data_IF_782197286749
#
_entry.id   IF_782197286749
#
_cell.length_a   1.000
_cell.length_b   1.000
_cell.length_c   1.000
_cell.angle_alpha   90.00
_cell.angle_beta   90.00
_cell.angle_gamma   90.00
#
_symmetry.space_group_name_H-M   'P 1'
#
loop_
_entity.id
_entity.type
_entity.pdbx_description
1 polymer ?
#
# COMPACT_ATOMS: atom_id res chain seq x y z
N UNK A 1 -24.48 -15.32 -20.81
CA UNK A 1 -26.08 -14.44 -19.52
C UNK A 1 -25.04 -13.46 -18.07
N UNK A 2 -23.98 -13.85 -17.71
CA UNK A 2 -23.44 -13.71 -17.00
C UNK A 2 -22.70 -11.86 -17.00
N UNK A 3 -22.43 -11.06 -18.07
CA UNK A 3 -21.94 -9.88 -18.28
C UNK A 3 -23.25 -8.71 -17.91
N UNK A 4 -24.74 -9.10 -18.90
CA UNK A 4 -25.89 -8.52 -18.60
C UNK A 4 -26.03 -8.03 -17.20
N UNK A 5 -25.97 -9.08 -16.30
CA UNK A 5 -26.38 -8.98 -14.76
C UNK A 5 -25.32 -8.19 -13.83
N UNK A 6 -24.14 -8.68 -14.11
CA UNK A 6 -22.95 -7.66 -13.31
C UNK A 6 -23.35 -6.19 -14.02
N UNK A 7 -23.69 -6.05 -14.76
CA UNK A 7 -23.74 -4.43 -15.57
C UNK A 7 -25.39 -3.67 -14.37
N UNK A 8 -26.10 -4.42 -14.71
CA UNK A 8 -27.82 -4.40 -13.67
C UNK A 8 -27.57 -4.65 -12.19
N UNK A 9 -26.49 -5.19 -11.63
CA UNK A 9 -26.28 -5.44 -10.58
C UNK A 9 -25.53 -4.17 -9.60
N UNK A 10 -24.33 -3.68 -10.97
CA UNK A 10 -24.03 -2.09 -10.55
C UNK A 10 -24.50 -0.82 -10.45
N UNK A 11 -25.54 -1.14 -11.29
CA UNK A 11 -26.23 0.04 -11.32
C UNK A 11 -27.37 0.55 -10.34
N UNK A 12 -27.79 -0.67 -9.78
CA UNK A 12 -28.57 -0.45 -8.59
C UNK A 12 -27.93 -0.31 -6.89
N UNK A 13 -26.97 -1.01 -7.08
CA UNK A 13 -25.79 -0.98 -5.28
C UNK A 13 -24.64 0.27 -5.52
N UNK A 14 -24.59 0.95 -6.46
CA UNK A 14 -23.12 1.00 -6.41
C UNK A 14 -21.75 0.77 -7.24
N UNK A 15 -21.19 1.23 -7.99
CA UNK A 15 -19.57 0.14 -8.21
C UNK A 15 -19.04 -0.41 -6.94
N UNK A 16 -18.84 -1.41 -6.70
CA UNK A 16 -17.79 -1.51 -6.41
C UNK A 16 -16.64 -2.31 -7.01
N UNK A 17 -15.73 -1.15 -6.69
CA UNK A 17 -14.53 -1.53 -7.67
C UNK A 17 -13.87 -2.35 -6.36
N UNK A 18 -13.07 -3.55 -7.18
CA UNK A 18 -12.26 -4.87 -6.78
C UNK A 18 -10.95 -3.95 -7.53
N UNK A 19 -9.52 -3.79 -5.97
CA UNK A 19 -8.90 -3.42 -6.40
C UNK A 19 -7.80 -4.23 -5.72
N UNK A 20 -6.63 -4.69 -6.49
CA UNK A 20 -5.72 -6.38 -5.59
C UNK A 20 -4.43 -4.81 -5.52
N UNK A 21 -4.09 -4.84 -3.92
CA UNK A 21 -3.01 -4.13 -3.64
C UNK A 21 -1.97 -4.78 -2.77
N UNK A 22 -0.87 -4.55 -2.92
CA UNK A 22 0.20 -5.21 -2.34
C UNK A 22 0.87 -4.40 -1.80
N UNK A 23 1.04 -4.46 -0.35
CA UNK A 23 1.79 -4.11 0.29
C UNK A 23 3.02 -4.64 1.13
N UNK A 24 4.28 -3.88 1.10
CA UNK A 24 6.02 -4.03 1.25
C UNK A 24 6.36 -3.21 2.31
N UNK A 25 6.92 -4.12 2.87
CA UNK A 25 7.48 -3.38 4.20
C UNK A 25 6.93 -3.03 5.40
N UNK A 26 7.65 -3.75 6.04
CA UNK A 26 8.07 -3.96 7.99
C UNK A 26 6.71 -3.59 8.41
N UNK A 27 5.87 -3.19 8.27
CA UNK A 27 4.97 -2.83 8.98
C UNK A 27 3.61 -3.47 9.52
N UNK A 28 3.82 -4.76 9.35
CA UNK A 28 2.33 -5.32 9.99
C UNK A 28 1.13 -4.58 11.32
N UNK A 29 1.86 -3.58 11.71
CA UNK A 29 1.19 -2.55 12.42
C UNK A 29 -0.09 -1.58 11.38
N UNK A 30 0.60 -1.27 10.20
CA UNK A 30 -0.12 -0.82 9.22
C UNK A 30 -1.39 -1.40 8.33
N UNK A 31 -1.24 -2.99 8.09
CA UNK A 31 -2.34 -3.68 7.92
C UNK A 31 -3.31 -4.33 9.02
N UNK A 32 -2.70 -4.18 10.24
CA UNK A 32 -3.61 -4.09 11.39
C UNK A 32 -4.48 -3.26 11.30
N UNK A 33 -3.34 -1.89 11.41
CA UNK A 33 -4.63 -0.81 11.69
C UNK A 33 -5.48 -0.12 10.81
N UNK A 34 -5.37 -0.32 9.18
CA UNK A 34 -6.20 -0.52 8.59
C UNK A 34 -7.35 -1.26 8.95
N UNK A 35 -7.34 -2.67 8.69
CA UNK A 35 -8.16 -3.80 9.10
C UNK A 35 -8.88 -3.21 10.47
N UNK A 36 -8.45 -3.24 11.30
CA UNK A 36 -8.72 -3.07 12.71
C UNK A 36 -9.37 -1.65 13.19
N UNK A 37 -8.50 -0.35 12.60
CA UNK A 37 -9.53 1.25 11.79
C UNK A 37 -10.42 0.79 11.22
N UNK A 38 -10.79 0.68 10.18
CA UNK A 38 -10.99 0.84 9.14
C UNK A 38 -12.77 0.22 9.67
N UNK A 39 -12.58 -1.16 10.36
CA UNK A 39 -13.75 -2.21 10.87
C UNK A 39 -14.18 -2.44 12.58
N UNK A 40 -12.98 -1.65 13.35
CA UNK A 40 -13.63 -1.59 14.88
C UNK A 40 -12.66 -0.74 15.40
N UNK A 41 -12.16 0.18 14.74
CA UNK A 41 -11.80 1.86 15.83
C UNK A 41 -10.35 1.58 16.72
N UNK A 42 -10.26 0.59 16.97
CA UNK A 42 -8.96 0.10 17.86
C UNK A 42 -7.47 -0.48 17.29
N UNK A 43 -6.56 0.37 18.08
CA UNK A 43 -5.32 -0.50 17.61
C UNK A 43 -4.87 -1.31 18.98
N UNK A 44 -4.41 -2.46 18.02
CA UNK A 44 -3.76 -3.69 18.51
C UNK A 44 -2.57 -4.03 18.37
N UNK A 45 -2.03 -4.22 19.19
CA UNK A 45 -0.03 -4.54 18.75
C UNK A 45 0.15 -5.81 18.40
N UNK A 46 0.70 -5.65 17.39
CA UNK A 46 0.73 -6.83 16.60
C UNK A 46 2.31 -7.30 16.63
N UNK A 47 2.63 -8.52 16.28
CA UNK A 47 3.73 -9.42 15.83
C UNK A 47 3.94 -9.49 14.29
N UNK A 48 5.56 -9.47 13.73
CA UNK A 48 6.04 -8.96 12.59
C UNK A 48 5.46 -10.31 11.19
N UNK A 49 4.98 -10.66 10.87
CA UNK A 49 4.02 -11.49 9.95
C UNK A 49 5.24 -12.36 9.72
N UNK A 50 5.15 -13.52 9.86
CA UNK A 50 6.43 -14.70 9.41
C UNK A 50 5.10 -15.04 8.04
N UNK A 51 5.96 -15.30 6.91
CA UNK A 51 5.19 -15.50 5.58
C UNK A 51 4.02 -14.60 5.10
N UNK A 52 2.84 -14.73 4.81
CA UNK A 52 1.82 -13.71 4.13
C UNK A 52 0.37 -13.46 5.16
N UNK A 53 -0.24 -12.37 4.80
CA UNK A 53 -1.36 -12.45 5.39
C UNK A 53 -2.19 -11.91 4.07
N UNK A 54 -3.52 -11.74 4.24
CA UNK A 54 -4.68 -11.38 3.08
C UNK A 54 -5.71 -10.87 4.02
N UNK A 55 -6.09 -9.90 3.55
CA UNK A 55 -7.05 -8.87 4.22
C UNK A 55 -8.15 -8.30 3.44
N UNK A 56 -9.29 -8.29 3.44
CA UNK A 56 -10.09 -7.33 2.86
C UNK A 56 -10.50 -6.08 3.87
N UNK A 57 -9.80 -4.91 2.80
CA UNK A 57 -10.86 -3.61 3.33
C UNK A 57 -11.41 -3.09 2.46
N UNK A 58 -12.27 -2.19 3.19
CA UNK A 58 -13.78 -1.75 2.21
C UNK A 58 -13.13 -0.25 2.49
N UNK A 59 -13.23 0.46 1.69
CA UNK A 59 -13.02 2.10 1.68
C UNK A 59 -13.35 2.82 0.82
N UNK A 60 -14.33 3.98 0.48
CA UNK A 60 -14.89 4.52 -0.54
C UNK A 60 -15.45 4.10 -1.34
N UNK A 61 -16.11 2.66 -1.50
CA UNK A 61 -16.87 2.10 -2.51
C UNK A 61 -15.79 0.90 -2.96
N UNK A 62 -14.62 0.87 -2.47
CA UNK A 62 -13.34 0.15 -2.79
C UNK A 62 -13.32 -1.14 -2.08
N UNK A 63 -13.32 -2.45 -2.52
CA UNK A 63 -12.84 -3.41 -1.87
C UNK A 63 -11.77 -3.58 -1.86
N UNK A 64 -10.72 -3.53 -1.26
CA UNK A 64 -9.24 -3.63 -1.17
C UNK A 64 -8.64 -4.97 -0.82
N UNK A 65 -8.48 -6.10 -1.44
CA UNK A 65 -7.69 -7.06 -1.01
C UNK A 65 -6.19 -7.06 -0.72
N UNK A 66 -5.61 -6.98 0.23
CA UNK A 66 -4.20 -6.85 1.24
C UNK A 66 -4.08 -7.47 1.03
N UNK A 67 -2.38 -8.15 0.24
CA UNK A 67 -1.54 -9.25 0.75
C UNK A 67 -0.51 -8.64 1.52
N UNK A 68 -0.40 -8.36 2.42
CA UNK A 68 0.44 -8.08 3.18
C UNK A 68 1.62 -9.21 2.84
N UNK A 69 2.80 -8.74 2.94
CA UNK A 69 3.86 -10.05 2.60
C UNK A 69 5.36 -9.27 3.90
N UNK A 70 5.56 -10.48 4.44
CA UNK A 70 6.71 -10.05 5.57
C UNK A 70 8.00 -9.83 4.72
N UNK A 71 8.44 -8.62 5.64
CA UNK A 71 9.33 -7.92 4.86
C UNK A 71 10.87 -9.31 5.06
N UNK A 72 10.73 -9.95 5.20
CA UNK A 72 11.83 -11.34 5.82
C UNK A 72 12.24 -11.83 4.34
N UNK A 73 14.05 -11.44 4.74
CA UNK A 73 14.59 -11.97 2.98
C UNK A 73 14.31 -12.91 2.60
N UNK A 74 14.19 -14.08 3.65
CA UNK A 74 13.83 -15.78 3.09
C UNK A 74 12.14 -15.67 2.68
N UNK A 75 11.37 -14.57 2.55
CA UNK A 75 9.98 -14.91 1.91
C UNK A 75 10.22 -14.01 0.61
N UNK A 76 11.05 -13.19 0.27
CA UNK A 76 10.93 -12.57 -0.54
C UNK A 76 10.85 -12.77 -2.51
N UNK A 77 12.14 -14.16 -2.27
CA UNK A 77 11.51 -14.86 -3.68
C UNK A 77 9.87 -15.74 -4.30
N UNK A 78 8.82 -15.23 -2.98
CA UNK A 78 7.49 -15.49 -3.49
C UNK A 78 6.87 -14.97 -3.65
N UNK A 79 7.51 -13.43 -3.46
CA UNK A 79 6.36 -12.35 -3.77
C UNK A 79 5.70 -12.38 -4.98
N UNK A 80 6.94 -12.67 -5.99
CA UNK A 80 5.93 -12.84 -7.47
C UNK A 80 5.17 -13.08 -7.81
N UNK A 81 4.75 -14.34 -7.19
CA UNK A 81 3.35 -15.24 -6.39
C UNK A 81 2.04 -14.46 -6.53
N UNK A 82 2.10 -12.95 -5.95
CA UNK A 82 1.13 -12.63 -5.39
C UNK A 82 1.07 -11.15 -6.72
N UNK A 83 2.11 -10.69 -7.69
CA UNK A 83 2.07 -9.71 -7.98
C UNK A 83 1.01 -9.62 -9.38
N UNK A 84 0.34 -10.91 -9.83
CA UNK A 84 -0.39 -10.86 -11.08
C UNK A 84 -1.31 -10.30 -10.52
N UNK A 85 -2.02 -9.41 -11.38
CA UNK A 85 -3.53 -8.55 -11.04
C UNK A 85 -3.58 -7.26 -10.14
N UNK A 86 -2.03 -7.13 -9.90
CA UNK A 86 -2.15 -5.93 -9.05
C UNK A 86 -1.90 -4.91 -9.53
N UNK A 87 -2.93 -3.76 -8.89
CA UNK A 87 -3.37 -2.81 -9.48
C UNK A 87 -2.66 -1.27 -8.32
N UNK A 88 -1.84 -1.84 -7.41
CA UNK A 88 -1.21 -1.05 -6.49
C UNK A 88 -0.26 -1.11 -5.63
N UNK A 89 0.42 -0.67 -5.38
CA UNK A 89 1.44 -1.02 -4.80
C UNK A 89 1.35 0.14 -3.41
N UNK A 90 1.14 -0.58 -2.17
CA UNK A 90 1.62 0.39 -1.36
C UNK A 90 2.73 -0.03 -0.46
N UNK A 91 3.82 1.10 -0.33
CA UNK A 91 4.77 1.09 0.06
C UNK A 91 5.37 1.72 1.73
N UNK A 92 5.53 1.35 2.58
CA UNK A 92 5.52 1.79 4.04
C UNK A 92 7.11 2.12 4.37
N UNK A 93 7.43 3.45 4.65
CA UNK A 93 9.09 3.24 4.85
C UNK A 93 9.02 4.09 6.39
N UNK A 94 10.14 3.30 7.31
CA UNK A 94 10.29 3.53 8.50
C UNK A 94 11.34 4.71 8.60
N UNK A 95 10.47 6.11 8.54
CA UNK A 95 11.22 7.46 8.20
C UNK A 95 11.97 7.43 9.37
N UNK A 96 12.55 6.74 10.84
CA UNK A 96 13.19 7.52 11.94
C UNK A 96 14.46 6.35 11.29
N UNK A 97 14.29 5.22 10.74
CA UNK A 97 15.51 4.30 10.31
C UNK A 97 16.56 4.79 8.85
N UNK A 98 17.44 5.69 9.08
CA UNK A 98 17.73 6.26 8.06
C UNK A 98 19.00 5.42 7.60
N UNK A 99 19.27 4.14 8.72
CA UNK A 99 20.41 3.51 7.95
C UNK A 99 20.55 2.54 6.73
N UNK A 100 18.37 2.19 6.96
CA UNK A 100 18.06 1.26 6.45
C UNK A 100 17.33 1.42 4.86
N UNK A 101 17.44 3.00 4.46
CA UNK A 101 16.49 4.21 3.67
C UNK A 101 17.34 3.44 2.30
N UNK A 102 18.61 2.71 2.34
CA UNK A 102 19.60 2.82 1.11
C UNK A 102 18.80 1.39 0.86
N UNK A 103 18.61 -0.03 1.62
CA UNK A 103 18.06 -1.32 1.21
C UNK A 103 16.55 -1.18 0.63
N UNK A 104 15.99 0.26 1.38
CA UNK A 104 14.55 0.10 1.49
C UNK A 104 14.38 0.38 -0.13
N UNK A 105 15.62 1.56 -0.57
CA UNK A 105 15.57 2.05 -2.41
C UNK A 105 15.70 1.11 -2.75
N UNK A 106 17.00 0.07 -2.69
CA UNK A 106 16.92 -0.54 -3.62
C UNK A 106 15.87 -1.83 -3.64
N UNK A 107 15.13 -2.09 -2.81
CA UNK A 107 14.23 -3.05 -2.83
C UNK A 107 12.97 -2.39 -3.24
N UNK A 108 12.37 -1.48 -3.16
CA UNK A 108 11.65 -0.86 -3.69
C UNK A 108 11.95 -0.74 -5.45
N UNK A 109 13.03 -0.05 -5.93
CA UNK A 109 13.18 -0.13 -7.33
C UNK A 109 13.24 -1.42 -8.23
N UNK A 110 13.58 -2.23 -7.13
CA UNK A 110 13.11 -4.00 -7.78
C UNK A 110 12.24 -4.21 -7.98
N UNK A 111 11.72 -4.32 -7.12
CA UNK A 111 10.15 -4.17 -7.22
C UNK A 111 9.24 -3.37 -8.38
N UNK A 112 9.77 -2.10 -8.71
CA UNK A 112 9.20 -1.79 -9.46
C UNK A 112 9.41 -2.10 -10.89
N UNK A 113 10.65 -2.53 -11.14
CA UNK A 113 11.28 -3.38 -12.36
C UNK A 113 9.92 -4.58 -12.39
N UNK A 114 9.38 -5.22 -12.16
CA UNK A 114 8.87 -6.50 -11.86
C UNK A 114 7.89 -6.50 -13.24
N UNK A 115 7.72 -7.19 -14.32
CA UNK A 115 6.82 -7.13 -15.12
C UNK A 115 4.99 -6.66 -14.88
N UNK A 116 5.22 -7.98 -14.09
CA UNK A 116 3.34 -7.83 -13.18
C UNK A 116 2.52 -6.84 -12.69
N UNK A 117 4.25 -5.99 -12.35
CA UNK A 117 3.90 -4.67 -11.48
C UNK A 117 3.39 -3.51 -12.51
N UNK A 118 3.77 -3.64 -13.75
CA UNK A 118 4.09 -2.75 -14.51
C UNK A 118 2.51 -1.70 -14.72
N UNK A 119 2.50 -0.54 -14.40
CA UNK A 119 1.51 0.46 -14.48
C UNK A 119 0.67 0.31 -13.10
N UNK A 120 1.08 -0.50 -12.25
CA UNK A 120 0.28 -0.43 -10.78
C UNK A 120 0.41 1.11 -10.11
N UNK A 121 -0.35 1.76 -9.90
CA UNK A 121 -0.46 3.51 -8.85
C UNK A 121 0.61 2.43 -7.94
N UNK A 122 1.48 3.98 -6.87
CA UNK A 122 1.82 3.76 -6.15
C UNK A 122 1.63 4.54 -5.13
N UNK A 123 1.84 4.09 -3.64
CA UNK A 123 1.57 4.87 -2.17
C UNK A 123 2.11 4.42 -1.96
N UNK A 124 3.08 5.80 -1.20
CA UNK A 124 4.16 5.83 -0.26
C UNK A 124 3.74 6.09 0.99
N UNK A 125 3.89 5.34 1.94
CA UNK A 125 3.98 5.79 3.30
C UNK A 125 4.93 6.35 4.46
N UNK A 126 5.44 7.69 4.45
CA UNK A 126 6.75 7.65 5.62
C UNK A 126 6.02 7.69 6.67
N UNK A 127 6.50 6.59 7.07
CA UNK A 127 5.49 6.31 8.23
C UNK A 127 6.57 6.49 9.57
N UNK A 128 5.97 6.27 10.75
CA UNK A 128 6.64 6.87 12.08
C UNK A 128 7.09 8.54 12.35
N UNK A 129 6.18 8.97 11.95
CA UNK A 129 6.46 10.51 12.31
C UNK A 129 6.08 11.04 13.47
N UNK A 130 5.68 10.09 14.26
CA UNK A 130 5.67 10.70 15.54
C UNK A 130 6.68 10.42 16.72
N UNK A 131 7.89 9.65 15.56
CA UNK A 131 9.45 9.67 16.46
C UNK A 131 10.28 10.69 16.12
N UNK A 132 10.83 11.25 16.93
CA UNK A 132 11.93 11.70 17.00
C UNK A 132 12.52 11.75 16.03
N UNK A 133 13.26 13.15 15.08
CA UNK A 133 14.80 12.26 14.01
C UNK A 133 14.06 11.88 13.07
N UNK A 134 12.36 11.79 12.81
CA UNK A 134 11.88 11.25 11.28
C UNK A 134 11.86 11.76 10.53
N UNK A 135 12.81 11.54 9.06
CA UNK A 135 12.57 12.08 7.88
C UNK A 135 11.00 12.57 7.38
N UNK A 136 11.01 14.24 7.06
CA UNK A 136 10.09 14.32 6.28
C UNK A 136 9.66 13.43 4.63
N UNK A 137 8.57 13.58 4.44
CA UNK A 137 8.33 13.51 3.22
C UNK A 137 9.13 13.91 1.79
N UNK A 138 9.66 15.19 2.13
CA UNK A 138 10.73 15.43 1.00
C UNK A 138 12.16 14.91 1.12
N UNK A 139 12.46 14.59 2.36
CA UNK A 139 13.94 13.91 2.42
C UNK A 139 13.28 12.33 2.40
N UNK A 140 12.18 12.07 2.39
CA UNK A 140 12.08 10.28 2.17
C UNK A 140 12.00 10.43 0.40
N UNK A 141 11.28 11.15 0.12
CA UNK A 141 11.42 11.52 -1.49
C UNK A 141 13.11 11.64 -2.09
N UNK A 142 14.03 11.79 -1.47
CA UNK A 142 15.05 11.78 -2.14
C UNK A 142 15.98 10.75 -1.79
N UNK A 143 15.87 10.12 -0.72
CA UNK A 143 16.46 9.26 0.20
C UNK A 143 15.72 7.98 -1.06
N UNK A 144 14.67 7.81 -1.20
CA UNK A 144 14.10 6.84 -2.44
C UNK A 144 14.44 6.88 -3.99
N UNK A 145 14.74 8.07 -3.95
CA UNK A 145 14.54 8.49 -5.49
C UNK A 145 13.86 8.47 -6.23
N UNK A 146 12.86 8.98 -5.63
CA UNK A 146 10.63 8.99 -6.20
C UNK A 146 10.70 9.86 -7.24
N UNK A 147 11.82 10.36 -7.54
CA UNK A 147 11.83 11.64 -8.60
C UNK A 147 12.15 10.40 -10.16
N UNK A 148 13.14 9.40 -9.90
CA UNK A 148 13.22 8.66 -11.03
C UNK A 148 12.03 7.44 -11.53
N UNK A 149 11.16 7.63 -10.67
CA UNK A 149 9.82 7.11 -11.01
C UNK A 149 9.09 7.47 -12.29
N UNK A 150 8.62 6.63 -13.43
CA UNK A 150 8.13 7.15 -14.85
C UNK A 150 7.23 5.98 -14.90
N UNK A 151 6.78 7.29 -16.15
CA UNK A 151 4.91 5.63 -16.66
C UNK A 151 4.38 5.47 -15.70
N UNK A 152 4.05 5.97 -14.21
CA UNK A 152 3.15 5.61 -12.87
C UNK A 152 2.84 6.97 -12.65
N UNK A 153 1.34 6.45 -11.97
CA UNK A 153 1.11 6.84 -10.79
C UNK A 153 1.90 7.16 -9.33
N UNK A 154 2.16 7.78 -8.58
CA UNK A 154 2.64 7.99 -7.49
C UNK A 154 2.46 9.13 -6.66
N UNK A 155 2.32 8.50 -5.20
CA UNK A 155 2.02 9.78 -4.45
C UNK A 155 2.85 9.47 -2.89
N UNK A 156 3.25 10.26 -1.78
CA UNK A 156 3.89 9.83 -0.95
C UNK A 156 3.47 11.15 0.43
N UNK A 157 2.78 10.30 1.51
CA UNK A 157 1.96 10.74 2.28
C UNK A 157 2.84 10.87 3.68
N UNK A 158 2.88 11.59 4.68
CA UNK A 158 3.68 11.79 6.35
C UNK A 158 2.47 10.89 6.92
N UNK A 159 2.95 9.54 7.76
CA UNK A 159 2.00 8.92 8.66
C UNK A 159 2.32 8.69 9.99
N UNK A 160 1.68 8.54 11.26
CA UNK A 160 1.94 7.80 11.98
C UNK A 160 0.72 6.54 12.56
N UNK A 161 1.48 5.67 11.86
CA UNK A 161 0.34 4.14 12.04
C UNK A 161 -0.17 4.51 13.59
N UNK A 162 0.43 4.54 14.56
CA UNK A 162 0.08 4.27 16.18
C UNK A 162 -0.96 5.54 16.46
N UNK A 163 -0.89 6.86 15.65
CA UNK A 163 -1.93 7.81 15.57
C UNK A 163 -2.74 7.81 15.17
N UNK A 164 -2.81 7.17 14.22
CA UNK A 164 -3.45 6.95 12.50
C UNK A 164 -3.51 8.26 11.59
N UNK A 165 -2.21 9.38 12.03
CA UNK A 165 -2.60 10.51 11.28
C UNK A 165 -2.01 9.82 9.90
N UNK A 166 -2.43 10.33 8.75
CA UNK A 166 -1.77 10.84 7.09
C UNK A 166 -2.58 9.53 6.26
N UNK A 167 -2.80 8.08 7.15
CA UNK A 167 -3.41 7.11 6.54
C UNK A 167 -4.54 7.22 5.19
N UNK A 168 -5.53 8.32 5.77
CA UNK A 168 -7.26 7.93 5.11
C UNK A 168 -6.22 9.11 3.79
N UNK A 169 -5.55 10.11 4.07
CA UNK A 169 -5.46 11.06 3.09
C UNK A 169 -4.69 10.12 2.25
N UNK A 170 -3.79 9.46 2.11
CA UNK A 170 -3.05 8.53 1.18
C UNK A 170 -4.10 7.43 0.53
N UNK A 171 -5.27 7.05 1.86
CA UNK A 171 -6.14 5.90 1.17
C UNK A 171 -7.30 6.70 0.32
N UNK A 172 -7.43 7.86 0.49
CA UNK A 172 -8.34 8.90 -0.23
C UNK A 172 -7.66 8.98 -1.87
N UNK A 173 -6.18 9.38 -1.74
CA UNK A 173 -5.60 9.51 -2.94
C UNK A 173 -5.53 8.30 -4.00
N UNK A 174 -5.30 7.58 -2.81
CA UNK A 174 -5.26 5.87 -4.10
C UNK A 174 -6.28 5.52 -4.71
N UNK A 175 -7.38 5.75 -3.87
CA UNK A 175 -9.22 5.19 -4.52
C UNK A 175 -9.31 6.25 -5.37
N UNK A 176 -8.84 7.48 -5.54
CA UNK A 176 -9.14 8.45 -6.50
C UNK A 176 -8.71 7.75 -7.84
N UNK A 177 -7.12 7.64 -7.26
CA UNK A 177 -6.62 7.74 -8.64
C UNK A 177 -6.91 6.14 -9.57
N UNK A 178 -7.11 4.90 -8.62
CA UNK A 178 -7.77 4.11 -8.81
C UNK A 178 -9.30 4.48 -10.02
N UNK A 179 -10.44 4.95 -9.30
CA UNK A 179 -11.30 5.58 -9.89
C UNK A 179 -10.66 5.96 -11.28
N UNK A 180 -10.26 7.11 -11.36
CA UNK A 180 -9.83 7.29 -12.83
C UNK A 180 -9.04 7.28 -13.50
N UNK A 181 -8.19 5.97 -13.09
CA UNK A 181 -7.62 4.99 -14.23
C UNK A 181 -8.18 4.06 -14.73
N UNK A 182 -9.43 3.64 -14.20
CA UNK A 182 -10.08 2.48 -14.90
C UNK A 182 -11.51 2.55 -15.66
N UNK A 183 -10.73 3.59 -16.35
CA UNK A 183 -11.61 4.16 -18.10
C UNK A 183 -11.12 3.62 -19.11
#
# INVERSE_FOLDING_TARGET
MGLVFTKLFSSLFGNIYYSFCFVVNLLVILVHFLSDRLQMGEVVSTIPTIGFNVETVQYNNIKFQVWDLGGQTSIRPYWRCYFPNTQAIIYVVDSSDTDRLVIAKEEFHAILEEEELKGAVVLIFANKQDLPGALDDAAVTESLELHKIKNRQWSIFKTSAIKGEGLFEGLDWLSNTLKSGGG
#
